data_IF_095377730586
#
_entry.id   IF_095377730586
#
_cell.length_a   1.000
_cell.length_b   1.000
_cell.length_c   1.000
_cell.angle_alpha   90.00
_cell.angle_beta   90.00
_cell.angle_gamma   90.00
#
_symmetry.space_group_name_H-M   'P 1'
#
loop_
_entity.id
_entity.type
_entity.pdbx_description
1 polymer ?
#
# COMPACT_ATOMS: atom_id res chain seq x y z
N UNK A 1 24.37 -23.10 5.37
CA UNK A 1 25.52 -21.67 5.44
C UNK A 1 26.27 -21.95 6.58
N UNK A 2 27.05 -20.87 6.40
CA UNK A 2 27.95 -20.84 8.05
C UNK A 2 27.27 -19.43 8.77
N UNK A 3 27.58 -19.42 9.85
CA UNK A 3 26.97 -18.49 11.15
C UNK A 3 27.85 -17.14 10.44
N UNK A 4 28.83 -17.04 10.12
CA UNK A 4 29.74 -16.03 9.47
C UNK A 4 29.04 -15.53 7.92
N UNK A 5 28.50 -16.04 6.91
CA UNK A 5 27.90 -15.86 5.88
C UNK A 5 26.85 -15.56 6.42
N UNK A 6 25.82 -16.24 7.09
CA UNK A 6 24.58 -15.59 7.97
C UNK A 6 25.14 -14.05 7.78
N UNK A 7 25.37 -13.91 9.15
CA UNK A 7 25.29 -12.39 9.25
C UNK A 7 25.93 -11.38 8.68
N UNK A 8 26.97 -11.96 7.88
CA UNK A 8 27.44 -11.24 6.50
C UNK A 8 26.48 -11.05 5.50
N UNK A 9 25.72 -11.69 4.82
CA UNK A 9 24.40 -11.75 4.28
C UNK A 9 23.22 -10.78 5.04
N UNK A 10 23.13 -10.93 5.89
CA UNK A 10 22.03 -9.76 7.03
C UNK A 10 22.89 -8.21 6.59
N UNK A 11 24.00 -8.06 7.06
CA UNK A 11 24.86 -6.87 7.57
C UNK A 11 24.47 -6.16 5.64
N UNK A 12 25.16 -7.13 4.99
CA UNK A 12 25.05 -6.45 3.20
C UNK A 12 23.56 -6.35 3.24
N UNK A 13 22.76 -6.83 3.20
CA UNK A 13 21.26 -6.78 2.52
C UNK A 13 20.99 -5.26 2.94
N UNK A 14 21.22 -5.22 4.64
CA UNK A 14 20.66 -3.64 4.84
C UNK A 14 21.97 -2.37 4.62
N UNK A 15 23.03 -2.39 4.50
CA UNK A 15 23.47 -1.68 3.73
C UNK A 15 22.83 -1.49 2.34
N UNK A 16 22.80 -2.41 1.38
CA UNK A 16 22.14 -2.29 0.14
C UNK A 16 20.81 -1.64 0.22
N UNK A 17 19.85 -2.08 1.23
CA UNK A 17 18.72 -1.21 1.64
C UNK A 17 18.77 0.13 1.57
N UNK A 18 19.59 0.53 2.25
CA UNK A 18 20.46 1.76 2.55
C UNK A 18 20.77 2.69 1.67
N UNK A 19 21.43 1.90 0.91
CA UNK A 19 22.12 2.39 -0.59
C UNK A 19 20.69 2.63 -1.63
N UNK A 20 20.19 1.33 -1.89
CA UNK A 20 18.86 1.13 -2.41
C UNK A 20 18.07 2.80 -2.07
N UNK A 21 17.90 2.85 -1.33
CA UNK A 21 16.97 3.76 -0.73
C UNK A 21 17.55 5.58 -1.04
N UNK A 22 18.92 5.24 -0.59
CA UNK A 22 19.40 7.11 -1.19
C UNK A 22 19.72 6.93 -2.48
N UNK A 23 19.68 6.01 -3.71
CA UNK A 23 19.62 5.95 -5.29
C UNK A 23 18.25 6.40 -5.54
N UNK A 24 17.40 5.57 -4.96
CA UNK A 24 16.13 6.27 -4.89
C UNK A 24 15.57 7.40 -5.40
N UNK A 25 16.09 8.23 -4.08
CA UNK A 25 16.56 9.65 -3.63
C UNK A 25 16.81 10.79 -5.23
N UNK A 26 18.02 10.00 -5.82
CA UNK A 26 18.67 10.70 -6.95
C UNK A 26 17.87 9.66 -8.66
N UNK A 27 17.77 8.53 -8.45
CA UNK A 27 17.15 7.70 -9.74
C UNK A 27 15.60 7.80 -9.93
N UNK A 28 14.83 7.95 -8.28
CA UNK A 28 13.48 7.44 -8.50
C UNK A 28 12.80 5.70 -9.05
N UNK A 29 13.93 5.10 -9.18
CA UNK A 29 13.97 3.62 -8.97
C UNK A 29 13.24 3.39 -7.66
N UNK A 30 11.68 2.77 -7.55
CA UNK A 30 11.80 2.19 -6.11
C UNK A 30 13.20 1.36 -5.44
N UNK A 31 13.39 1.66 -4.34
CA UNK A 31 14.20 0.08 -3.89
C UNK A 31 13.62 -1.14 -3.62
N UNK A 32 12.36 -1.32 -3.96
CA UNK A 32 11.87 -2.46 -4.29
C UNK A 32 12.80 -3.64 -5.65
N UNK A 33 12.70 -2.42 -6.39
CA UNK A 33 13.67 -3.52 -7.59
C UNK A 33 15.28 -3.73 -6.64
N UNK A 34 15.76 -2.79 -6.48
CA UNK A 34 17.61 -3.23 -6.27
C UNK A 34 17.23 -4.91 -5.00
N UNK A 35 16.39 -4.32 -4.14
CA UNK A 35 15.80 -5.61 -2.73
C UNK A 35 15.29 -6.66 -3.71
N UNK A 36 14.63 -6.78 -4.54
CA UNK A 36 14.28 -7.99 -5.37
C UNK A 36 14.83 -8.62 -6.39
N UNK A 37 15.50 -7.85 -7.00
CA UNK A 37 16.93 -8.25 -7.99
C UNK A 37 17.91 -9.02 -7.30
N UNK A 38 18.68 -8.12 -5.81
CA UNK A 38 19.38 -8.55 -4.72
C UNK A 38 18.93 -9.98 -4.73
N UNK A 39 17.50 -10.44 -4.17
CA UNK A 39 16.86 -11.93 -3.97
C UNK A 39 17.06 -12.53 -4.72
N UNK A 40 16.93 -12.61 -6.18
CA UNK A 40 16.64 -13.27 -7.41
C UNK A 40 18.48 -13.85 -7.60
N UNK A 41 19.57 -13.13 -7.24
CA UNK A 41 20.56 -12.60 -7.56
C UNK A 41 21.04 -13.94 -6.28
N UNK A 42 20.99 -13.73 -5.26
CA UNK A 42 21.25 -14.59 -4.06
C UNK A 42 20.44 -15.89 -4.30
N UNK A 43 19.63 -16.35 -4.36
CA UNK A 43 18.42 -17.46 -4.84
C UNK A 43 18.81 -18.24 -5.81
N UNK A 44 17.95 -17.67 -6.93
CA UNK A 44 17.38 -18.89 -8.43
C UNK A 44 19.22 -18.60 -9.35
N UNK A 45 19.77 -17.19 -9.25
CA UNK A 45 20.95 -17.21 -9.98
C UNK A 45 21.83 -18.22 -9.31
N UNK A 46 22.53 -17.28 -8.17
CA UNK A 46 23.55 -17.73 -7.67
C UNK A 46 23.71 -19.20 -6.36
N UNK A 47 22.37 -19.75 -6.27
CA UNK A 47 22.32 -20.42 -5.56
C UNK A 47 22.64 -20.70 -3.61
N UNK A 48 22.90 -19.44 -3.43
CA UNK A 48 23.89 -19.14 -2.30
C UNK A 48 22.56 -19.10 -0.80
N UNK A 49 21.18 -19.12 -1.44
CA UNK A 49 20.22 -19.59 0.09
C UNK A 49 19.44 -20.09 -0.95
N UNK A 50 19.01 -21.32 -0.19
CA UNK A 50 18.18 -22.19 -0.06
C UNK A 50 16.85 -21.87 0.11
N UNK A 51 15.97 -21.63 -0.86
CA UNK A 51 14.59 -21.19 -1.39
C UNK A 51 13.72 -21.66 -0.14
N UNK A 52 14.03 -23.65 -0.09
CA UNK A 52 13.07 -24.28 0.55
C UNK A 52 13.10 -24.27 2.52
N UNK A 53 14.47 -23.25 2.99
CA UNK A 53 14.54 -23.34 4.10
C UNK A 53 13.66 -21.85 4.85
N UNK A 54 12.91 -20.64 3.88
CA UNK A 54 12.95 -19.39 4.32
C UNK A 54 11.28 -19.41 3.76
N UNK A 55 10.51 -20.26 3.96
CA UNK A 55 8.77 -20.67 3.46
C UNK A 55 8.35 -20.23 4.56
N UNK A 56 8.32 -20.49 5.62
CA UNK A 56 7.30 -20.42 7.13
C UNK A 56 8.14 -18.66 7.24
N UNK A 57 9.28 -18.42 7.24
CA UNK A 57 9.94 -17.38 7.77
C UNK A 57 9.43 -16.52 6.59
N UNK A 58 9.56 -16.31 5.53
CA UNK A 58 9.00 -15.50 4.58
C UNK A 58 7.62 -14.68 5.24
N UNK A 59 6.22 -15.99 5.01
CA UNK A 59 5.12 -15.99 5.56
C UNK A 59 5.27 -14.87 6.91
N UNK A 60 6.01 -15.19 7.97
CA UNK A 60 6.10 -14.31 9.21
C UNK A 60 6.54 -12.90 8.96
N UNK A 61 7.41 -12.70 8.63
CA UNK A 61 8.37 -11.39 8.05
C UNK A 61 7.38 -11.13 7.14
N UNK A 62 6.79 -10.93 6.15
CA UNK A 62 5.58 -10.76 5.28
C UNK A 62 4.25 -10.06 5.85
N UNK A 63 3.65 -10.78 7.04
CA UNK A 63 3.22 -10.24 7.86
C UNK A 63 3.37 -9.15 8.68
N UNK A 64 4.45 -9.36 9.38
CA UNK A 64 5.17 -8.31 10.10
C UNK A 64 5.32 -7.42 9.34
N UNK A 65 5.76 -7.57 8.51
CA UNK A 65 6.02 -6.19 7.47
C UNK A 65 4.66 -5.74 6.96
N UNK A 66 3.43 -6.21 6.82
CA UNK A 66 2.06 -5.44 6.45
C UNK A 66 1.27 -4.98 7.94
N UNK A 67 1.54 -5.46 9.19
CA UNK A 67 1.41 -4.87 10.46
C UNK A 67 1.88 -3.63 10.40
N UNK A 68 3.59 -3.37 10.24
CA UNK A 68 4.14 -2.56 10.21
C UNK A 68 3.81 -1.12 9.95
N UNK A 69 3.63 -1.34 8.39
CA UNK A 69 3.53 -0.39 7.19
C UNK A 69 2.00 -0.12 7.59
N UNK A 70 0.93 -0.96 7.55
CA UNK A 70 -0.58 -0.09 7.92
C UNK A 70 -0.78 0.20 9.19
N UNK A 71 -0.08 -0.03 10.00
CA UNK A 71 0.26 1.10 11.48
C UNK A 71 0.48 2.44 11.27
N UNK A 72 2.01 2.27 10.51
CA UNK A 72 2.70 3.79 9.59
C UNK A 72 1.40 4.43 9.23
N UNK A 73 0.83 4.11 7.83
CA UNK A 73 0.24 4.44 7.07
C UNK A 73 -1.38 5.04 7.99
N UNK A 74 -1.48 4.43 9.34
CA UNK A 74 -2.81 4.95 10.07
C UNK A 74 -2.14 5.88 10.68
N UNK A 75 -1.13 5.98 11.12
CA UNK A 75 -0.19 7.18 11.76
C UNK A 75 -0.15 8.48 11.11
N UNK A 76 -0.48 8.12 9.79
CA UNK A 76 0.06 8.93 8.83
C UNK A 76 -0.91 9.88 8.29
N UNK A 77 -2.26 9.27 8.79
CA UNK A 77 -3.57 9.64 8.26
C UNK A 77 -4.15 10.92 9.37
N UNK A 78 -4.16 12.09 9.08
CA UNK A 78 -5.09 13.21 9.78
C UNK A 78 -6.30 13.09 9.15
N UNK A 79 -6.80 12.87 10.33
CA UNK A 79 -8.39 12.19 10.04
C UNK A 79 -9.29 13.67 9.75
N UNK A 80 -9.20 14.71 10.00
CA UNK A 80 -9.37 16.39 9.16
C UNK A 80 -9.29 16.53 7.93
N UNK A 81 -8.07 16.49 7.81
CA UNK A 81 -7.48 16.19 6.32
C UNK A 81 -8.60 15.80 5.47
N UNK A 82 -8.39 13.86 5.93
CA UNK A 82 -8.86 13.05 5.46
C UNK A 82 -10.38 13.33 5.08
N UNK A 83 -11.05 13.66 6.19
CA UNK A 83 -12.49 13.82 6.02
C UNK A 83 -13.07 15.39 4.86
N UNK A 84 -12.19 16.07 4.82
CA UNK A 84 -12.18 16.75 3.63
C UNK A 84 -12.04 16.36 2.17
N UNK A 85 -11.01 15.84 1.85
CA UNK A 85 -10.96 15.15 1.15
C UNK A 85 -11.63 13.73 1.06
N UNK A 86 -11.72 13.06 1.80
CA UNK A 86 -12.09 11.55 1.76
C UNK A 86 -13.19 10.84 0.98
N UNK A 87 -14.23 12.09 0.62
CA UNK A 87 -15.12 11.30 -0.61
C UNK A 87 -14.18 11.26 -2.15
N UNK A 88 -13.58 12.09 -2.46
CA UNK A 88 -12.25 11.78 -3.37
C UNK A 88 -11.44 10.45 -3.61
N UNK A 89 -10.53 10.28 -2.30
CA UNK A 89 -9.93 8.98 -2.09
C UNK A 89 -10.68 7.86 -2.28
N UNK A 90 -11.75 7.94 -0.97
CA UNK A 90 -12.69 6.73 -1.05
C UNK A 90 -13.17 6.79 -2.41
N UNK A 91 -13.79 7.05 -3.41
CA UNK A 91 -14.43 7.09 -4.43
C UNK A 91 -13.43 6.04 -5.61
N UNK A 92 -12.27 6.84 -5.38
CA UNK A 92 -11.30 6.38 -6.55
C UNK A 92 -10.85 5.02 -6.15
N UNK A 93 -10.16 4.94 -4.72
CA UNK A 93 -9.78 3.96 -3.96
C UNK A 93 -11.01 2.69 -4.21
N UNK A 94 -12.45 3.02 -4.06
CA UNK A 94 -13.57 1.61 -4.11
C UNK A 94 -13.66 1.71 -5.88
N UNK A 95 -13.65 2.34 -6.66
CA UNK A 95 -13.62 2.34 -8.09
C UNK A 95 -12.40 1.62 -8.66
N UNK A 96 -11.58 2.20 -8.40
CA UNK A 96 -9.84 1.44 -8.62
C UNK A 96 -9.71 -0.32 -8.41
N UNK A 97 -9.93 -0.47 -7.19
CA UNK A 97 -10.35 -1.43 -6.60
C UNK A 97 -10.98 -2.52 -7.47
N UNK A 98 -12.48 -1.79 -7.36
CA UNK A 98 -13.48 -2.78 -7.91
C UNK A 98 -13.06 -3.13 -9.34
N UNK A 99 -12.76 -2.43 -10.50
CA UNK A 99 -12.21 -2.47 -11.77
C UNK A 99 -11.16 -3.30 -11.86
N UNK A 100 -10.38 -3.05 -11.14
CA UNK A 100 -9.39 -3.84 -10.74
C UNK A 100 -9.33 -5.37 -10.72
N UNK A 101 -10.09 -5.23 -9.56
CA UNK A 101 -10.99 -6.93 -9.29
C UNK A 101 -11.45 -7.47 -10.60
N UNK A 102 -12.36 -6.84 -10.81
CA UNK A 102 -13.28 -7.55 -12.14
C UNK A 102 -12.79 -7.90 -13.37
N UNK A 103 -11.55 -7.04 -13.63
CA UNK A 103 -10.76 -6.60 -15.29
C UNK A 103 -9.82 -7.94 -15.08
N UNK A 104 -8.79 -8.08 -13.56
CA UNK A 104 -7.49 -9.02 -13.36
C UNK A 104 -8.43 -10.13 -13.17
N UNK A 105 -9.74 -10.55 -12.49
CA UNK A 105 -10.46 -11.77 -12.83
C UNK A 105 -10.59 -12.15 -13.67
N UNK A 106 -10.74 -11.37 -14.47
CA UNK A 106 -11.90 -11.88 -15.98
C UNK A 106 -10.29 -12.74 -17.18
N UNK A 107 -9.05 -11.69 -16.64
CA UNK A 107 -8.30 -12.12 -17.77
C UNK A 107 -7.71 -13.52 -17.13
N UNK A 108 -7.52 -12.98 -15.40
CA UNK A 108 -7.15 -14.64 -14.87
C UNK A 108 -7.52 -15.98 -15.71
N UNK A 109 -9.27 -15.94 -15.59
CA UNK A 109 -10.19 -16.71 -15.62
C UNK A 109 -9.51 -17.03 -16.98
N UNK A 110 -9.90 -16.13 -18.28
CA UNK A 110 -9.75 -16.54 -19.05
C UNK A 110 -8.38 -17.22 -19.85
N UNK A 111 -6.88 -16.34 -19.42
CA UNK A 111 -5.77 -16.87 -20.01
C UNK A 111 -4.92 -17.83 -19.03
N UNK A 112 -5.79 -17.86 -18.30
CA UNK A 112 -4.73 -19.41 -16.75
C UNK A 112 -5.53 -20.24 -16.91
N UNK A 113 -6.68 -20.18 -17.64
CA UNK A 113 -7.55 -21.25 -17.60
C UNK A 113 -8.07 -21.94 -15.94
N UNK A 114 -8.29 -20.98 -15.41
CA UNK A 114 -8.37 -21.09 -13.54
C UNK A 114 -9.83 -21.03 -13.31
N UNK A 115 -10.28 -21.97 -12.32
CA UNK A 115 -11.51 -22.06 -11.78
C UNK A 115 -12.14 -20.35 -11.53
N UNK A 116 -13.16 -20.15 -11.62
CA UNK A 116 -13.65 -18.58 -11.15
C UNK A 116 -13.38 -18.31 -9.81
N UNK A 117 -13.44 -19.19 -8.82
CA UNK A 117 -13.15 -18.91 -7.73
C UNK A 117 -11.64 -18.23 -7.53
N UNK A 118 -10.39 -18.97 -7.95
CA UNK A 118 -9.04 -18.87 -8.73
C UNK A 118 -8.69 -17.85 -8.84
N UNK A 119 -9.61 -17.38 -9.95
CA UNK A 119 -9.70 -16.34 -11.11
C UNK A 119 -9.85 -14.77 -10.25
N UNK A 120 -10.82 -14.90 -9.07
CA UNK A 120 -11.20 -14.07 -8.02
C UNK A 120 -10.04 -14.06 -7.05
N UNK A 121 -9.52 -14.69 -6.48
CA UNK A 121 -8.67 -14.28 -5.77
C UNK A 121 -7.30 -13.88 -6.70
N UNK A 122 -7.31 -14.25 -7.70
CA UNK A 122 -5.94 -13.59 -8.30
C UNK A 122 -6.13 -12.29 -8.62
N UNK A 123 -7.91 -11.38 -8.96
CA UNK A 123 -8.21 -10.87 -8.74
C UNK A 123 -7.93 -9.56 -7.63
N UNK A 124 -8.25 -10.11 -6.50
CA UNK A 124 -7.69 -9.66 -4.94
C UNK A 124 -6.71 -9.53 -4.66
N UNK A 125 -5.81 -10.11 -5.36
CA UNK A 125 -4.11 -10.47 -4.48
C UNK A 125 -3.66 -8.97 -5.13
N UNK A 126 -4.59 -8.81 -6.45
CA UNK A 126 -3.64 -8.03 -7.64
C UNK A 126 -4.35 -6.40 -7.71
N UNK A 127 -5.65 -6.07 -6.40
CA UNK A 127 -6.72 -5.55 -6.46
C UNK A 127 -5.99 -3.99 -5.96
N UNK A 128 -5.46 -4.38 -5.11
CA UNK A 128 -4.67 -2.74 -4.04
C UNK A 128 -3.61 -1.83 -5.20
N UNK A 129 -3.11 -0.98 -4.99
CA UNK A 129 -2.38 -0.01 -4.98
C UNK A 129 -1.44 -0.05 -3.57
N UNK A 130 0.02 0.13 -3.87
CA UNK A 130 0.56 -0.43 -2.59
C UNK A 130 1.29 1.01 -2.15
N UNK A 131 0.49 1.31 -1.02
CA UNK A 131 0.57 2.59 -0.02
C UNK A 131 2.37 2.65 0.48
N UNK A 132 3.17 1.49 0.70
CA UNK A 132 4.28 1.10 0.91
C UNK A 132 5.18 2.20 0.28
N UNK A 133 4.68 2.12 -1.07
CA UNK A 133 5.29 2.55 -2.48
C UNK A 133 5.35 3.55 -2.97
N UNK A 134 3.95 4.13 -2.30
CA UNK A 134 3.08 5.09 -2.96
C UNK A 134 3.71 6.59 -2.61
N UNK A 135 3.79 6.08 -0.84
CA UNK A 135 4.30 7.21 -0.23
C UNK A 135 5.88 7.64 -0.33
N UNK A 136 6.66 7.24 -0.51
CA UNK A 136 7.69 7.82 -0.42
C UNK A 136 8.14 8.58 -1.95
N UNK A 137 7.33 7.77 -3.20
CA UNK A 137 6.62 8.55 -4.28
C UNK A 137 6.46 10.21 -4.22
N UNK A 138 5.49 9.89 -3.68
CA UNK A 138 4.46 11.20 -3.00
C UNK A 138 5.61 11.86 -2.20
N UNK A 139 6.21 11.98 -1.92
CA UNK A 139 7.06 12.68 -0.66
C UNK A 139 8.09 13.47 -1.61
N UNK A 140 8.29 12.42 -2.56
CA UNK A 140 9.51 13.41 -3.87
C UNK A 140 8.67 13.81 -4.73
N UNK A 141 7.55 14.04 -5.22
CA UNK A 141 6.90 14.86 -5.86
C UNK A 141 6.33 16.48 -5.32
N UNK A 142 5.53 16.98 -6.39
CA UNK A 142 5.85 18.78 -6.04
C UNK A 142 3.97 19.05 -6.43
N UNK A 143 3.46 17.93 -6.27
CA UNK A 143 2.09 17.64 -6.24
C UNK A 143 1.34 18.01 -4.87
N UNK A 144 0.38 19.20 -5.40
CA UNK A 144 -0.96 19.62 -3.76
C UNK A 144 -0.98 18.69 -3.39
N UNK A 145 -0.99 18.97 -1.96
CA UNK A 145 -1.35 18.44 -0.67
C UNK A 145 -2.66 17.53 -0.61
N UNK A 146 -3.76 18.05 -1.22
CA UNK A 146 -4.81 17.18 -1.80
C UNK A 146 -4.57 16.24 -2.69
N UNK A 147 -4.10 16.45 -3.56
CA UNK A 147 -3.59 15.55 -4.56
C UNK A 147 -2.86 13.90 -3.80
N UNK A 148 -1.91 14.52 -2.96
CA UNK A 148 -1.06 13.40 -2.18
C UNK A 148 -1.73 13.11 -1.22
N UNK A 149 -3.08 13.11 -0.70
CA UNK A 149 -3.80 12.87 0.39
C UNK A 149 -4.78 11.74 0.07
N UNK A 150 -5.42 12.67 -1.32
CA UNK A 150 -6.38 11.16 -2.37
C UNK A 150 -5.63 9.87 -2.91
N UNK A 151 -4.20 10.26 -2.91
CA UNK A 151 -3.70 8.95 -3.70
C UNK A 151 -3.54 7.97 -2.13
N UNK A 152 -2.81 8.50 -1.05
CA UNK A 152 -2.72 7.91 0.02
C UNK A 152 -4.08 7.30 0.22
N UNK A 153 -4.94 8.07 1.15
CA UNK A 153 -6.40 7.33 1.17
C UNK A 153 -6.45 6.27 0.24
N UNK A 154 -6.72 6.30 -1.32
CA UNK A 154 -7.03 5.60 -2.43
C UNK A 154 -6.04 3.74 -1.85
N UNK A 155 -4.17 4.46 -1.42
CA UNK A 155 -3.71 2.87 -1.50
C UNK A 155 -3.83 2.34 -0.38
N UNK A 156 -3.91 2.99 0.63
CA UNK A 156 -4.52 2.64 2.17
C UNK A 156 -5.95 1.47 1.86
N UNK A 157 -6.94 2.55 1.80
CA UNK A 157 -8.22 1.67 1.10
C UNK A 157 -8.29 0.41 0.51
N UNK A 158 -7.85 0.39 -0.51
CA UNK A 158 -7.05 -0.50 -1.72
C UNK A 158 -6.41 -1.55 -0.64
N UNK A 159 -5.38 -1.32 0.23
CA UNK A 159 -4.68 -2.39 0.84
C UNK A 159 -6.00 -3.10 2.00
N UNK A 160 -6.36 -2.38 2.38
CA UNK A 160 -7.81 -3.00 3.40
C UNK A 160 -8.54 -3.60 2.52
N UNK A 161 -8.99 -3.07 0.94
CA UNK A 161 -10.09 -3.96 0.49
C UNK A 161 -9.29 -5.43 0.01
N UNK A 162 -8.69 -5.03 -0.62
CA UNK A 162 -7.45 -6.57 -0.80
C UNK A 162 -7.51 -7.70 -0.15
N UNK A 163 -7.01 -7.06 1.76
CA UNK A 163 -6.90 -8.04 2.48
C UNK A 163 -8.49 -9.09 2.90
N UNK A 164 -8.94 -7.97 3.20
CA UNK A 164 -10.67 -8.45 3.34
C UNK A 164 -11.42 -9.13 1.94
N UNK A 165 -11.13 -8.75 0.69
CA UNK A 165 -11.65 -9.45 -0.12
C UNK A 165 -10.52 -11.23 -0.60
N UNK A 166 -9.26 -11.36 -0.30
CA UNK A 166 -8.74 -12.35 -0.41
C UNK A 166 -8.97 -13.22 0.69
N UNK A 167 -9.32 -12.96 1.83
CA UNK A 167 -9.45 -13.14 3.34
C UNK A 167 -10.88 -13.88 3.32
N UNK A 168 -11.80 -13.05 2.66
CA UNK A 168 -13.07 -13.73 2.23
C UNK A 168 -13.59 -14.82 1.44
N UNK A 169 -12.35 -14.85 0.27
CA UNK A 169 -12.79 -15.50 -0.72
C UNK A 169 -12.05 -17.06 -0.41
N UNK A 170 -11.09 -16.97 0.24
CA UNK A 170 -10.04 -18.02 0.78
C UNK A 170 -11.07 -19.07 2.45
N UNK A 171 -11.70 -18.19 3.28
CA UNK A 171 -12.94 -18.89 4.27
C UNK A 171 -13.73 -19.06 3.28
N UNK A 172 -14.43 -18.48 2.16
CA UNK A 172 -15.53 -19.43 1.32
C UNK A 172 -15.08 -20.58 0.63
N UNK A 173 -13.44 -20.92 0.40
CA UNK A 173 -12.69 -21.96 -0.46
C UNK A 173 -12.95 -23.13 0.61
N UNK A 174 -12.25 -22.91 1.72
CA UNK A 174 -12.47 -23.86 3.26
C UNK A 174 -13.98 -24.23 3.28
N UNK A 175 -14.95 -23.55 3.47
CA UNK A 175 -16.26 -23.67 4.01
C UNK A 175 -17.55 -24.74 3.32
N UNK A 176 -16.96 -24.03 1.99
CA UNK A 176 -18.35 -24.25 0.69
C UNK A 176 -19.49 -23.61 1.39
N UNK A 177 -20.73 -23.81 0.19
CA UNK A 177 -21.54 -22.56 0.76
C UNK A 177 -21.83 -21.69 -0.67
N UNK A 178 -23.23 -21.04 0.17
CA UNK A 178 -23.64 -19.91 -1.06
C UNK A 178 -23.36 -18.56 -0.10
N UNK A 179 -22.79 -17.87 -1.37
CA UNK A 179 -21.37 -16.69 -1.18
C UNK A 179 -22.15 -15.44 -0.88
N UNK A 180 -23.19 -15.35 -1.15
CA UNK A 180 -23.52 -13.61 -1.15
C UNK A 180 -24.15 -12.92 0.10
N UNK A 181 -24.76 -13.79 1.19
CA UNK A 181 -25.69 -13.73 2.27
C UNK A 181 -25.10 -13.57 3.62
N UNK A 182 -23.76 -14.32 3.67
CA UNK A 182 -23.10 -14.97 4.73
C UNK A 182 -22.07 -14.22 4.42
N UNK A 183 -21.04 -13.75 3.02
CA UNK A 183 -19.89 -12.58 3.34
C UNK A 183 -20.58 -11.49 3.92
N UNK A 184 -21.52 -10.73 3.22
CA UNK A 184 -21.82 -9.48 3.28
C UNK A 184 -22.02 -9.47 5.31
N UNK A 185 -22.43 -10.52 6.26
CA UNK A 185 -22.61 -10.02 7.58
C UNK A 185 -21.64 -10.22 8.16
N UNK A 186 -20.88 -11.54 7.93
CA UNK A 186 -19.55 -11.94 8.51
C UNK A 186 -18.48 -11.07 8.34
N UNK A 187 -18.26 -10.53 7.10
CA UNK A 187 -17.30 -9.26 6.63
C UNK A 187 -17.82 -8.21 7.61
N UNK A 188 -18.87 -7.67 7.50
CA UNK A 188 -18.96 -6.54 8.41
C UNK A 188 -19.10 -6.85 9.58
N UNK A 189 -19.26 -7.87 10.32
CA UNK A 189 -18.88 -8.57 11.84
C UNK A 189 -17.36 -8.32 12.07
N UNK A 190 -16.70 -8.99 11.29
CA UNK A 190 -14.93 -9.05 10.54
C UNK A 190 -14.49 -7.52 11.26
N UNK A 191 -15.21 -6.48 10.28
CA UNK A 191 -14.69 -5.37 10.38
C UNK A 191 -14.98 -4.84 11.91
N UNK A 192 -16.29 -4.62 12.16
CA UNK A 192 -16.78 -4.00 13.07
C UNK A 192 -15.91 -4.30 14.47
N UNK A 193 -16.03 -5.49 14.90
CA UNK A 193 -14.85 -6.35 15.76
C UNK A 193 -13.68 -5.68 15.66
N UNK A 194 -12.44 -5.69 14.80
CA UNK A 194 -11.61 -4.71 14.34
C UNK A 194 -11.45 -3.27 14.55
N UNK A 195 -12.76 -2.36 14.01
CA UNK A 195 -12.65 -1.14 14.59
C UNK A 195 -13.19 -1.23 16.17
N UNK A 196 -13.50 -1.98 16.91
CA UNK A 196 -14.28 -1.65 17.80
C UNK A 196 -12.38 -1.82 19.24
N UNK A 197 -11.39 -2.89 18.77
CA UNK A 197 -10.40 -2.93 18.76
C UNK A 197 -9.94 -1.89 18.81
N UNK A 198 -9.72 -1.67 17.94
CA UNK A 198 -8.54 -0.58 17.27
C UNK A 198 -9.32 0.71 18.23
N UNK A 199 -9.95 1.14 18.27
CA UNK A 199 -10.66 2.66 19.18
C UNK A 199 -10.55 2.36 20.39
N UNK A 200 -10.57 1.19 21.21
CA UNK A 200 -11.02 0.85 22.69
C UNK A 200 -8.93 0.97 22.58
N UNK A 201 -8.27 -0.07 22.13
CA UNK A 201 -7.02 0.06 22.37
C UNK A 201 -6.15 1.52 22.06
N UNK A 202 -6.54 2.13 20.98
CA UNK A 202 -6.22 3.21 20.49
C UNK A 202 -6.16 4.50 21.82
N UNK A 203 -7.42 4.69 22.52
CA UNK A 203 -7.95 5.50 23.46
C UNK A 203 -7.04 5.24 24.53
N UNK A 204 -7.60 3.96 24.78
CA UNK A 204 -6.68 3.56 26.27
C UNK A 204 -4.99 3.53 26.27
N UNK A 205 -4.13 3.23 25.26
CA UNK A 205 -3.15 3.65 24.59
C UNK A 205 -2.49 5.11 24.36
N UNK A 206 -3.09 5.88 23.81
CA UNK A 206 -3.63 7.80 24.01
C UNK A 206 -3.40 8.11 25.37
N UNK A 207 -4.55 7.55 26.17
CA UNK A 207 -4.45 8.18 27.59
C UNK A 207 -2.93 7.45 28.43
N UNK A 208 -2.51 6.48 27.90
CA UNK A 208 -1.03 5.70 28.82
C UNK A 208 -0.24 6.47 28.28
N UNK A 209 0.24 6.94 27.16
CA UNK A 209 1.34 7.26 26.83
C UNK A 209 1.75 8.69 27.38
N UNK A 210 1.16 9.70 27.70
CA UNK A 210 2.17 10.36 28.62
C UNK A 210 2.97 10.11 29.99
N UNK A 211 2.18 8.83 30.62
CA UNK A 211 3.21 8.06 31.57
C UNK A 211 3.87 7.21 31.19
N UNK A 212 3.83 6.59 30.59
CA UNK A 212 4.91 5.77 29.59
C UNK A 212 6.46 6.30 28.90
N UNK A 213 5.72 7.48 28.03
CA UNK A 213 7.15 8.43 27.29
C UNK A 213 7.84 8.64 27.95
N UNK A 214 8.42 8.67 29.37
CA UNK A 214 8.96 9.13 30.15
C UNK A 214 10.47 8.19 30.57
N UNK A 215 9.87 6.88 29.90
CA UNK A 215 10.34 5.34 29.93
C UNK A 215 11.46 5.14 29.14
N UNK A 216 12.51 4.60 28.80
CA UNK A 216 13.35 4.53 27.90
C UNK A 216 13.10 3.74 26.88
N UNK A 217 11.95 2.78 26.85
CA UNK A 217 11.86 1.64 26.00
C UNK A 217 10.10 2.07 25.70
N UNK A 218 9.83 2.62 25.96
CA UNK A 218 8.16 2.91 25.40
C UNK A 218 8.04 2.40 24.04
N UNK A 219 8.73 3.11 23.10
CA UNK A 219 8.53 2.62 21.62
C UNK A 219 8.06 1.25 21.31
N UNK A 220 9.27 0.28 22.42
CA UNK A 220 8.95 -0.82 22.04
C UNK A 220 7.58 -1.65 22.58
N UNK A 221 7.82 -1.31 23.60
CA UNK A 221 6.16 -1.08 24.00
C UNK A 221 4.99 -0.93 23.50
N UNK A 222 4.78 0.42 22.76
CA UNK A 222 4.15 0.52 21.75
C UNK A 222 3.63 -0.70 20.19
N UNK A 223 4.92 -0.73 19.78
CA UNK A 223 5.38 -1.72 18.79
C UNK A 223 4.76 -2.97 19.51
N UNK A 224 4.86 -3.68 20.93
CA UNK A 224 4.38 -4.79 21.53
C UNK A 224 2.58 -4.75 21.41
N UNK A 225 2.05 -3.41 21.60
CA UNK A 225 0.58 -3.25 22.20
C UNK A 225 0.11 -3.44 20.14
N UNK A 226 1.04 -2.97 19.69
CA UNK A 226 0.24 -3.19 17.89
C UNK A 226 0.40 -5.04 17.76
N UNK A 227 0.97 -5.43 17.93
CA UNK A 227 1.64 -7.12 17.87
C UNK A 227 0.43 -7.87 19.03
N UNK A 228 0.19 -7.59 19.91
CA UNK A 228 -1.13 -7.73 20.56
C UNK A 228 -2.52 -7.92 20.11
N UNK A 229 -2.50 -6.84 19.63
CA UNK A 229 -3.73 -6.63 19.36
C UNK A 229 -4.30 -6.84 17.99
N UNK A 230 -3.17 -7.17 16.94
CA UNK A 230 -3.36 -7.72 16.00
C UNK A 230 -3.59 -9.27 16.26
N UNK A 231 -2.79 -9.63 16.89
CA UNK A 231 -3.25 -11.18 17.88
C UNK A 231 -4.74 -11.36 18.30
N UNK A 232 -5.23 -10.21 19.10
CA UNK A 232 -6.36 -10.26 19.99
C UNK A 232 -7.23 -10.20 18.96
N UNK A 233 -6.99 -9.33 17.72
CA UNK A 233 -8.69 -9.49 16.77
C UNK A 233 -8.15 -10.46 16.08
N UNK A 234 -7.66 -10.98 15.12
CA UNK A 234 -7.64 -12.49 15.17
C UNK A 234 -8.08 -13.10 16.01
N UNK A 235 -7.91 -13.39 17.00
CA UNK A 235 -8.43 -14.41 17.92
C UNK A 235 -10.02 -14.69 18.67
N UNK A 236 -10.74 -12.81 18.23
CA UNK A 236 -11.87 -12.44 18.19
C UNK A 236 -12.37 -12.74 16.97
N UNK A 237 -12.09 -13.34 16.10
CA UNK A 237 -12.83 -13.20 14.94
C UNK A 237 -12.62 -12.22 13.71
N UNK A 238 -11.83 -10.62 14.34
CA UNK A 238 -11.66 -9.68 13.93
C UNK A 238 -10.73 -10.10 12.60
N UNK A 239 -10.46 -8.55 11.88
CA UNK A 239 -9.11 -8.59 10.84
C UNK A 239 -8.34 -8.09 11.52
N UNK A 240 -6.92 -8.34 12.18
CA UNK A 240 -5.84 -7.72 12.67
C UNK A 240 -4.89 -6.66 12.29
N UNK A 241 -5.39 -6.51 10.56
CA UNK A 241 -4.68 -5.56 9.77
C UNK A 241 -5.65 -4.60 9.69
N UNK A 242 -6.35 -4.84 9.70
CA UNK A 242 -7.85 -3.36 10.44
C UNK A 242 -7.41 -3.19 11.31
N UNK A 243 -7.63 -3.94 12.57
CA UNK A 243 -7.27 -3.56 14.28
C UNK A 243 -6.36 -2.58 14.01
N UNK A 244 -5.08 -2.96 13.54
CA UNK A 244 -3.43 -2.47 13.63
C UNK A 244 -3.82 -0.73 12.78
N UNK A 245 -4.28 -0.88 11.50
CA UNK A 245 -4.51 0.42 10.78
C UNK A 245 -5.46 1.60 11.65
N UNK A 246 -6.75 0.52 12.03
CA UNK A 246 -7.18 1.45 13.31
C UNK A 246 -6.91 2.38 14.16
N UNK A 247 -6.10 1.67 15.01
CA UNK A 247 -5.10 1.56 16.49
C UNK A 247 -4.32 2.70 15.56
N UNK A 248 -3.33 2.98 14.75
CA UNK A 248 -2.53 3.95 13.97
C UNK A 248 -3.48 5.17 14.00
N UNK A 249 -4.36 5.12 13.38
CA UNK A 249 -5.15 6.31 13.40
C UNK A 249 -6.15 6.98 14.48
N UNK A 250 -6.23 5.98 14.99
CA UNK A 250 -6.61 6.64 16.17
C UNK A 250 -5.58 7.35 17.26
N UNK A 251 -4.49 6.49 17.38
CA UNK A 251 -3.02 7.02 17.78
C UNK A 251 -2.97 8.48 17.27
N UNK A 252 -2.58 8.94 15.98
CA UNK A 252 -2.60 9.97 15.77
C UNK A 252 -3.80 10.47 15.58
N UNK A 253 -4.76 10.90 15.64
CA UNK A 253 -5.74 11.87 15.71
C UNK A 253 -6.89 12.20 16.77
N UNK A 254 -6.57 10.96 18.02
CA UNK A 254 -7.40 11.36 19.49
C UNK A 254 -6.49 12.55 20.27
N UNK A 255 -5.14 12.84 20.33
CA UNK A 255 -4.95 13.91 21.03
C UNK A 255 -4.99 15.29 20.39
N UNK A 256 -5.31 15.21 19.02
CA UNK A 256 -6.10 16.39 18.82
C UNK A 256 -7.60 16.75 18.73
N UNK A 257 -8.28 14.93 18.74
CA UNK A 257 -9.95 15.43 19.34
C UNK A 257 -10.03 15.37 20.82
N UNK A 258 -9.20 14.95 21.37
CA UNK A 258 -9.51 14.89 23.11
C UNK A 258 -9.12 16.66 23.58
N UNK A 259 -8.14 17.12 22.44
CA UNK A 259 -7.69 18.70 22.86
C UNK A 259 -8.67 19.74 22.40
N UNK A 260 -9.67 19.58 21.42
CA UNK A 260 -10.20 20.03 20.80
C UNK A 260 -11.56 20.12 21.32
N UNK A 261 -11.83 18.82 22.20
CA UNK A 261 -13.09 18.73 23.24
C UNK A 261 -12.99 19.38 24.63
N UNK A 262 -11.86 18.96 25.24
CA UNK A 262 -11.21 19.72 26.49
C UNK A 262 -11.35 21.15 26.35
N UNK A 263 -10.75 21.50 24.90
CA UNK A 263 -10.92 22.79 24.90
C UNK A 263 -12.02 23.90 25.09
N UNK A 264 -13.25 22.93 24.01
CA UNK A 264 -14.43 23.48 24.09
C UNK A 264 -15.32 23.39 25.20
N UNK A 265 -14.57 22.27 25.88
CA UNK A 265 -15.70 22.16 28.01
C UNK A 265 -14.67 22.94 29.08
N UNK A 266 -13.72 22.49 29.01
CA UNK A 266 -12.70 23.08 30.12
C UNK A 266 -11.35 24.00 29.86
N UNK A 267 -11.48 24.58 28.62
CA UNK A 267 -10.34 25.59 28.59
C UNK A 267 -9.40 24.95 29.07
N UNK A 268 -8.53 24.08 28.98
CA UNK A 268 -6.92 23.29 29.36
C UNK A 268 -6.30 22.89 27.75
N UNK A 269 -5.26 23.39 27.82
CA UNK A 269 -4.48 23.13 26.63
C UNK A 269 -4.10 22.04 27.27
N UNK A 270 -4.13 21.29 26.20
CA UNK A 270 -3.25 19.61 25.87
C UNK A 270 -2.25 19.69 25.88
N UNK A 271 -1.36 18.74 26.15
CA UNK A 271 0.37 18.72 25.85
C UNK A 271 0.46 18.62 24.59
N UNK A 272 1.53 19.29 23.51
CA UNK A 272 1.78 19.22 21.95
C UNK A 272 2.36 17.48 21.64
N UNK A 273 2.30 17.07 20.12
CA UNK A 273 2.31 15.97 19.74
C UNK A 273 3.88 15.47 19.33
N UNK A 274 4.82 15.85 20.31
CA UNK A 274 6.14 15.40 20.37
C UNK A 274 5.82 13.75 20.35
N UNK A 275 5.37 13.15 20.94
CA UNK A 275 5.37 11.71 20.95
C UNK A 275 5.02 10.79 19.72
N UNK A 276 4.11 11.71 19.13
CA UNK A 276 3.36 11.04 17.79
C UNK A 276 4.92 10.72 16.55
N UNK A 277 5.94 12.05 16.69
CA UNK A 277 6.89 11.88 15.24
C UNK A 277 8.04 11.01 15.80
N UNK A 278 8.30 11.09 17.62
CA UNK A 278 8.99 9.95 17.91
C UNK A 278 8.45 8.33 17.15
N UNK A 279 6.91 7.94 17.81
CA UNK A 279 6.35 6.99 17.39
C UNK A 279 6.32 6.32 16.04
N UNK A 280 6.40 7.86 15.05
CA UNK A 280 6.31 7.00 13.29
C UNK A 280 7.68 6.92 13.39
N UNK A 281 8.69 7.64 13.43
CA UNK A 281 10.36 7.60 13.08
C UNK A 281 10.39 6.06 13.72
N UNK A 282 10.23 5.90 14.83
CA UNK A 282 10.93 4.24 15.11
C UNK A 282 10.46 2.89 14.01
N UNK A 283 8.73 3.37 14.27
CA UNK A 283 7.98 2.50 13.75
C UNK A 283 8.18 2.27 11.87
N UNK A 284 8.78 3.81 11.29
CA UNK A 284 9.26 3.74 9.84
C UNK A 284 10.70 2.93 9.90
N UNK A 285 11.52 3.09 10.66
CA UNK A 285 12.68 2.65 10.34
C UNK A 285 12.49 0.72 11.17
N UNK A 286 11.92 0.16 12.09
CA UNK A 286 11.28 -0.78 11.65
C UNK A 286 10.34 -1.54 10.60
N UNK A 287 9.39 -0.42 10.18
CA UNK A 287 8.95 -0.61 8.74
C UNK A 287 9.95 -1.31 7.73
N UNK A 288 11.04 -0.44 7.52
CA UNK A 288 12.07 -0.28 6.43
C UNK A 288 12.74 -1.69 6.64
N UNK A 289 13.29 -2.08 8.08
CA UNK A 289 14.10 -3.24 8.12
C UNK A 289 13.21 -4.73 7.72
N UNK A 290 11.94 -4.92 8.39
CA UNK A 290 11.38 -5.57 8.03
C UNK A 290 10.82 -5.80 6.77
N UNK A 291 10.82 -4.97 5.94
CA UNK A 291 10.18 -4.67 4.24
C UNK A 291 11.60 -5.08 3.59
N UNK A 292 12.81 -4.75 3.59
CA UNK A 292 13.68 -4.83 3.31
C UNK A 292 14.27 -6.11 3.14
N UNK A 293 14.10 -6.94 4.17
CA UNK A 293 14.35 -8.32 4.12
C UNK A 293 12.58 -9.10 3.18
N UNK A 294 11.76 -8.54 3.78
CA UNK A 294 10.57 -9.31 3.08
C UNK A 294 10.93 -9.35 1.24
N UNK A 295 11.27 -8.34 0.86
CA UNK A 295 11.70 -7.73 -0.76
C UNK A 295 12.88 -8.91 -1.01
N UNK A 296 13.52 -8.75 -0.36
CA UNK A 296 14.88 -9.94 -0.50
C UNK A 296 14.52 -11.55 -0.43
N UNK A 297 13.78 -11.72 0.46
CA UNK A 297 13.44 -13.04 0.57
C UNK A 297 11.97 -13.34 -0.37
N UNK A 298 11.70 -12.29 -0.74
CA UNK A 298 10.50 -12.86 -2.05
C UNK A 298 11.51 -12.90 -3.27
N UNK A 299 12.56 -12.71 -3.69
CA UNK A 299 13.67 -12.53 -4.46
C UNK A 299 13.68 -13.66 -4.56
N UNK A 300 14.15 -14.19 -3.55
CA UNK A 300 14.64 -15.65 -3.12
C UNK A 300 14.34 -17.09 -3.93
N UNK A 301 12.54 -16.62 -2.38
CA UNK A 301 12.22 -17.82 -2.75
C UNK A 301 11.00 -17.82 -3.92
N UNK A 302 11.50 -16.87 -5.51
CA UNK A 302 10.60 -16.75 -6.38
C UNK A 302 10.39 -17.82 -7.39
N UNK A 303 10.21 -18.13 -7.92
CA UNK A 303 10.31 -19.30 -9.06
C UNK A 303 10.83 -19.24 -10.51
N UNK A 304 11.67 -18.64 -10.73
CA UNK A 304 11.80 -17.83 -12.71
C UNK A 304 11.65 -18.84 -13.29
N UNK A 305 11.49 -20.32 -13.18
CA UNK A 305 11.64 -21.31 -13.79
C UNK A 305 10.22 -21.47 -15.07
N UNK A 306 10.10 -21.19 -16.27
CA UNK A 306 8.76 -21.14 -16.62
C UNK A 306 7.97 -20.51 -16.88
N UNK A 307 8.59 -18.96 -16.32
CA UNK A 307 7.77 -17.75 -15.92
C UNK A 307 7.34 -16.88 -17.43
N UNK A 308 8.39 -17.23 -18.70
CA UNK A 308 8.08 -17.32 -20.12
C UNK A 308 6.94 -17.53 -20.62
N UNK A 309 6.45 -18.52 -20.10
CA UNK A 309 5.01 -19.48 -20.48
C UNK A 309 3.61 -18.70 -20.60
N UNK A 310 4.56 -18.32 -19.05
CA UNK A 310 3.10 -16.98 -18.57
C UNK A 310 3.60 -15.15 -19.06
N UNK A 311 4.34 -14.95 -20.01
CA UNK A 311 4.56 -13.98 -20.58
C UNK A 311 3.19 -13.21 -21.03
N UNK A 312 2.04 -14.17 -21.70
CA UNK A 312 1.09 -13.70 -22.20
C UNK A 312 0.17 -13.00 -21.78
N UNK A 313 -0.40 -14.35 -20.09
CA UNK A 313 -0.88 -13.81 -19.07
C UNK A 313 -0.77 -12.75 -17.96
N UNK A 314 0.87 -12.35 -17.86
CA UNK A 314 1.31 -11.59 -17.50
C UNK A 314 1.19 -9.98 -18.65
N UNK A 315 1.18 -9.97 -19.10
CA UNK A 315 1.01 -9.10 -20.07
C UNK A 315 -0.60 -8.48 -19.90
N UNK A 316 -0.98 -9.36 -20.22
CA UNK A 316 -2.48 -9.39 -20.39
C UNK A 316 -3.43 -8.68 -19.06
N UNK A 317 -2.63 -8.82 -17.77
CA UNK A 317 -3.27 -8.18 -16.39
C UNK A 317 -2.30 -7.40 -16.46
N UNK A 318 -1.32 -6.40 -16.77
CA UNK A 318 -0.84 -5.87 -16.58
C UNK A 318 -1.46 -4.42 -17.76
N UNK A 319 -1.79 -5.13 -18.94
CA UNK A 319 -3.14 -4.35 -19.64
C UNK A 319 -4.66 -4.07 -18.46
N UNK A 320 -4.54 -4.95 -17.68
CA UNK A 320 -5.92 -5.35 -17.28
C UNK A 320 -6.24 -4.18 -16.19
N UNK A 321 -4.32 -3.90 -15.50
CA UNK A 321 -4.34 -3.14 -14.35
C UNK A 321 -4.13 -1.79 -15.03
N UNK A 322 -3.66 -1.32 -16.17
CA UNK A 322 -3.47 0.17 -16.76
C UNK A 322 -5.11 -0.08 -17.10
N UNK A 323 -6.08 -0.50 -17.03
CA UNK A 323 -7.13 -0.04 -18.13
C UNK A 323 -8.04 0.14 -16.61
N UNK A 324 -8.29 -0.59 -15.80
CA UNK A 324 -9.11 -0.43 -14.27
C UNK A 324 -8.38 1.07 -14.04
N UNK A 325 -7.30 1.35 -14.20
CA UNK A 325 -6.43 2.28 -13.18
C UNK A 325 -7.38 3.34 -14.14
N UNK A 326 -6.94 3.33 -15.64
CA UNK A 326 -8.13 4.24 -16.52
C UNK A 326 -9.31 4.46 -16.35
N UNK A 327 -9.91 3.63 -16.18
CA UNK A 327 -11.46 3.65 -15.73
C UNK A 327 -12.05 4.02 -14.62
N UNK A 328 -11.20 3.61 -13.04
CA UNK A 328 -11.59 3.94 -11.89
C UNK A 328 -11.14 6.00 -11.55
N UNK A 329 -9.98 6.32 -12.64
CA UNK A 329 -9.48 7.79 -12.49
C UNK A 329 -10.79 8.38 -13.65
N UNK A 330 -11.39 8.08 -14.56
CA UNK A 330 -12.15 8.52 -15.51
C UNK A 330 -13.47 8.95 -14.69
N UNK A 331 -13.80 7.66 -14.45
CA UNK A 331 -15.11 7.36 -13.82
C UNK A 331 -15.22 8.06 -12.31
N UNK A 332 -14.60 8.46 -11.39
CA UNK A 332 -14.28 9.42 -10.05
C UNK A 332 -13.91 10.95 -10.58
N UNK A 333 -13.97 11.12 -12.09
CA UNK A 333 -13.74 12.72 -12.58
C UNK A 333 -14.53 13.88 -11.61
N UNK A 334 -15.74 13.17 -11.21
CA UNK A 334 -16.40 14.18 -10.63
C UNK A 334 -16.35 14.43 -9.02
N UNK A 335 -15.70 13.78 -8.64
CA UNK A 335 -14.93 13.65 -7.15
C UNK A 335 -14.03 14.59 -7.09
N UNK A 336 -12.86 14.93 -8.54
CA UNK A 336 -11.72 15.54 -8.54
C UNK A 336 -11.69 16.91 -9.32
N UNK A 337 -13.00 17.62 -9.19
CA UNK A 337 -12.97 18.82 -9.30
C UNK A 337 -11.82 20.15 -9.23
N UNK A 338 -11.28 20.23 -9.85
CA UNK A 338 -9.61 20.88 -9.53
C UNK A 338 -8.83 20.45 -9.62
N UNK A 339 -8.39 19.43 -10.02
CA UNK A 339 -7.05 18.66 -10.24
C UNK A 339 -7.09 19.30 -11.68
N UNK A 340 -5.35 19.92 -12.10
CA UNK A 340 -4.86 19.80 -13.37
C UNK A 340 -4.56 18.92 -14.10
N UNK A 341 -4.53 19.61 -15.52
CA UNK A 341 -4.29 17.82 -16.24
C UNK A 341 -3.00 17.27 -15.83
N UNK A 342 -1.65 18.00 -15.50
CA UNK A 342 -0.41 17.17 -15.26
C UNK A 342 -0.52 16.21 -13.78
N UNK A 343 -1.35 16.50 -13.09
CA UNK A 343 -1.68 16.21 -11.79
C UNK A 343 -2.74 14.96 -11.80
N UNK A 344 -3.74 14.87 -12.99
CA UNK A 344 -4.17 13.42 -13.49
C UNK A 344 -3.61 12.28 -14.10
N UNK A 345 -2.72 13.34 -15.43
CA UNK A 345 -1.39 12.07 -15.51
C UNK A 345 -0.69 11.25 -14.61
N UNK A 346 0.04 11.74 -13.40
CA UNK A 346 0.52 11.32 -12.41
C UNK A 346 -0.29 10.30 -11.46
N UNK A 347 -1.81 10.73 -11.69
CA UNK A 347 -2.77 9.99 -10.80
C UNK A 347 -2.75 8.98 -10.94
N UNK A 348 -3.14 8.82 -12.77
CA UNK A 348 -2.87 7.42 -13.71
C UNK A 348 -1.48 6.42 -13.99
N UNK A 349 -0.32 7.32 -13.82
CA UNK A 349 0.51 6.81 -13.80
C UNK A 349 0.94 5.65 -12.06
N UNK A 350 0.76 6.08 -10.83
CA UNK A 350 0.89 5.86 -10.24
C UNK A 350 -0.16 4.45 -9.55
N UNK A 351 0.19 3.54 -10.14
CA UNK A 351 -0.40 2.23 -10.05
C UNK A 351 0.52 0.97 -9.33
N UNK A 352 1.54 1.43 -8.66
CA UNK A 352 2.58 0.18 -8.29
C UNK A 352 2.12 -0.53 -7.19
N UNK A 353 2.19 -2.23 -7.33
CA UNK A 353 1.74 -3.39 -6.55
C UNK A 353 2.87 -3.44 -5.59
N UNK A 354 2.67 -4.04 -4.48
CA UNK A 354 4.06 -4.19 -3.63
C UNK A 354 4.18 -5.06 -2.20
N UNK A 355 3.77 -4.91 -1.14
CA UNK A 355 3.87 -5.82 -0.42
C UNK A 355 3.02 -6.64 -0.01
N UNK A 356 1.71 -6.01 -0.26
CA UNK A 356 0.72 -6.89 0.07
C UNK A 356 0.24 -7.50 -1.04
N UNK A 357 0.12 -7.25 -1.52
CA UNK A 357 -0.01 -8.11 -3.07
C UNK A 357 0.96 -9.29 -3.12
N UNK A 358 2.42 -9.18 -2.74
CA UNK A 358 3.06 -10.50 -2.42
C UNK A 358 2.78 -11.37 -1.56
N UNK A 359 2.64 -11.12 -0.50
CA UNK A 359 2.28 -11.45 0.88
C UNK A 359 0.80 -12.54 1.15
N UNK A 360 -0.36 -11.51 0.51
CA UNK A 360 -1.12 -12.28 -0.22
C UNK A 360 -1.23 -13.25 -1.08
N UNK A 361 -0.49 -13.12 -2.04
CA UNK A 361 -0.19 -14.27 -3.51
C UNK A 361 0.18 -15.44 -2.70
N UNK A 362 1.35 -15.50 -1.80
CA UNK A 362 1.96 -16.31 -0.56
C UNK A 362 0.36 -16.92 -0.12
N UNK A 363 -0.14 -15.94 1.11
CA UNK A 363 -1.40 -16.72 1.84
C UNK A 363 -2.20 -17.44 0.82
N UNK A 364 -2.61 -17.24 -0.28
CA UNK A 364 -3.01 -18.48 -1.48
C UNK A 364 -2.71 -19.43 -1.50
N UNK A 365 -1.16 -19.39 -1.82
CA UNK A 365 -0.41 -20.73 -2.01
C UNK A 365 -0.84 -21.04 -1.00
N UNK A 366 -0.20 -21.11 0.34
CA UNK A 366 -0.34 -21.80 1.42
C UNK A 366 -1.64 -22.43 1.95
N UNK A 367 -2.92 -21.82 1.58
CA UNK A 367 -3.94 -22.56 1.80
C UNK A 367 -4.43 -23.42 0.70
N UNK A 368 -3.57 -23.78 0.39
CA UNK A 368 -3.30 -25.08 -0.47
C UNK A 368 -4.24 -25.38 -1.84
N UNK A 369 -4.78 -24.54 -2.00
CA UNK A 369 -5.62 -24.00 -3.65
C UNK A 369 -4.53 -24.66 -4.78
N UNK A 370 -5.03 -25.98 -5.61
CA UNK A 370 -4.06 -26.17 -5.96
C UNK A 370 -3.16 -26.24 -7.36
N UNK A 371 -4.18 -24.96 -7.75
CA UNK A 371 -3.67 -24.14 -9.35
C UNK A 371 -2.82 -23.22 -9.00
N UNK A 372 -2.51 -22.76 -7.64
CA UNK A 372 -1.93 -21.15 -7.25
C UNK A 372 -0.47 -21.05 -7.21
N UNK A 373 0.50 -22.65 -7.09
CA UNK A 373 1.84 -22.56 -7.15
C UNK A 373 2.67 -22.16 -7.97
N UNK A 374 2.58 -21.19 -8.83
CA UNK A 374 2.53 -20.28 -9.61
C UNK A 374 2.39 -18.61 -9.45
N UNK A 375 1.51 -18.27 -8.76
CA UNK A 375 1.05 -17.35 -8.21
C UNK A 375 1.53 -16.34 -7.53
N UNK A 376 3.20 -16.40 -7.00
CA UNK A 376 4.00 -15.64 -6.40
C UNK A 376 4.82 -15.55 -7.56
N UNK A 377 5.25 -16.25 -8.51
CA UNK A 377 5.94 -15.93 -9.66
C UNK A 377 5.03 -14.67 -10.57
N UNK A 378 4.02 -15.62 -10.61
CA UNK A 378 3.39 -13.56 -11.44
C UNK A 378 3.37 -12.65 -10.88
N UNK A 379 2.75 -12.74 -9.41
CA UNK A 379 2.68 -11.77 -8.66
C UNK A 379 4.49 -10.88 -8.39
N UNK A 380 5.13 -11.26 -8.41
CA UNK A 380 6.44 -10.72 -8.82
C UNK A 380 6.54 -10.07 -9.70
N UNK A 381 6.53 -10.59 -10.57
CA UNK A 381 6.19 -10.31 -12.26
C UNK A 381 5.69 -8.42 -12.64
N UNK A 382 4.57 -9.00 -12.01
CA UNK A 382 3.43 -8.16 -12.05
C UNK A 382 4.12 -6.54 -10.40
N UNK A 383 4.50 -7.08 -10.04
CA UNK A 383 4.91 -6.09 -8.98
C UNK A 383 6.76 -5.27 -9.79
N UNK A 384 7.55 -5.79 -10.64
CA UNK A 384 8.21 -5.11 -10.95
C UNK A 384 7.57 -4.02 -12.50
N UNK A 385 7.04 -4.89 -12.76
CA UNK A 385 6.61 -4.78 -14.14
C UNK A 385 5.50 -2.99 -13.58
N UNK A 386 4.72 -3.23 -12.89
CA UNK A 386 4.13 -1.80 -12.57
C UNK A 386 4.97 -0.98 -11.96
N UNK A 387 5.73 -1.20 -11.42
CA UNK A 387 7.00 -0.42 -10.37
C UNK A 387 7.87 0.66 -11.34
N UNK A 388 7.83 -0.36 -12.81
CA UNK A 388 8.78 0.12 -13.89
C UNK A 388 7.89 1.34 -14.30
N UNK A 389 6.56 1.17 -15.11
CA UNK A 389 5.59 1.88 -15.15
C UNK A 389 5.33 3.12 -14.22
N UNK A 390 5.49 2.97 -13.14
CA UNK A 390 5.46 4.25 -12.07
C UNK A 390 6.60 5.04 -12.20
N UNK A 391 8.09 4.41 -12.54
CA UNK A 391 9.25 5.47 -12.87
C UNK A 391 8.98 5.48 -14.37
N UNK A 392 8.45 5.42 -15.50
CA UNK A 392 7.99 6.24 -16.53
C UNK A 392 7.23 7.41 -16.55
N UNK A 393 6.13 6.86 -15.45
CA UNK A 393 5.16 7.78 -15.41
C UNK A 393 5.87 9.32 -14.89
N UNK A 394 6.07 8.78 -13.75
CA UNK A 394 6.69 10.07 -12.71
C UNK A 394 7.87 11.05 -13.59
N UNK A 395 8.69 10.52 -14.45
CA UNK A 395 9.42 10.77 -15.69
C UNK A 395 8.81 11.76 -16.05
N UNK A 396 7.52 11.30 -17.25
CA UNK A 396 7.04 12.18 -18.14
C UNK A 396 6.23 13.10 -17.41
N UNK A 397 5.45 12.98 -16.23
CA UNK A 397 4.50 14.04 -15.24
C UNK A 397 5.41 14.92 -14.71
N UNK A 398 6.74 15.15 -14.89
CA UNK A 398 7.71 16.25 -14.33
C UNK A 398 8.17 17.06 -15.30
N UNK A 399 7.96 16.48 -16.68
CA UNK A 399 8.30 16.99 -17.77
C UNK A 399 7.02 17.81 -18.31
N UNK A 400 5.90 17.50 -18.16
CA UNK A 400 4.51 17.89 -18.06
C UNK A 400 4.26 19.28 -17.07
N UNK A 401 4.49 18.95 -16.02
CA UNK A 401 4.70 19.98 -14.80
C UNK A 401 5.83 21.09 -14.91
N UNK A 402 7.28 20.73 -15.24
CA UNK A 402 7.85 21.57 -15.89
C UNK A 402 8.15 22.43 -17.54
N UNK A 403 6.89 22.03 -18.45
CA UNK A 403 6.95 22.83 -19.66
C UNK A 403 6.25 24.44 -19.27
N UNK A 404 6.79 25.37 -19.49
CA UNK A 404 6.43 26.71 -19.91
C UNK A 404 5.21 26.62 -20.11
N UNK A 405 4.10 27.46 -18.94
CA UNK A 405 2.19 27.24 -19.34
C UNK A 405 2.93 28.08 -20.69
N UNK A 406 2.13 27.46 -21.89
CA UNK A 406 1.85 27.90 -23.36
C UNK A 406 1.74 29.71 -23.34
N UNK A 407 1.83 30.74 -23.85
CA UNK A 407 2.21 31.91 -23.43
C UNK A 407 0.99 31.78 -24.16
N UNK A 408 0.22 32.60 -23.57
CA UNK A 408 -1.66 33.24 -23.95
C UNK A 408 -1.60 34.04 -25.85
N UNK A 409 -1.80 33.20 -26.57
CA UNK A 409 -2.23 33.56 -28.17
C UNK A 409 -2.10 34.73 -28.20
N UNK A 410 -1.43 36.13 -28.22
CA UNK A 410 -1.25 36.95 -28.45
C UNK A 410 -1.92 37.67 -29.54
N UNK A 411 -3.47 37.57 -29.73
CA UNK A 411 -3.98 37.81 -31.52
C UNK A 411 -5.49 38.31 -30.98
N UNK A 412 -5.52 39.52 -31.16
CA UNK A 412 -6.72 40.44 -31.19
C UNK A 412 -5.73 41.99 -31.20
N UNK A 413 -6.21 42.09 -33.23
CA UNK A 413 -5.52 43.32 -33.43
C UNK A 413 -6.57 44.47 -32.87
N UNK A 414 -5.57 45.69 -32.22
CA UNK A 414 -5.49 47.01 -32.43
C UNK A 414 -6.48 47.58 -33.49
N UNK A 415 -7.87 47.79 -33.18
CA UNK A 415 -8.29 48.58 -34.56
C UNK A 415 -7.18 50.15 -34.79
N UNK A 416 -7.20 50.65 -35.41
CA UNK A 416 -6.34 51.95 -35.50
C UNK A 416 -7.59 52.78 -34.86
N UNK A 417 -7.67 53.70 -33.89
CA UNK A 417 -8.57 54.69 -33.52
C UNK A 417 -8.07 55.77 -34.48
N UNK A 418 -9.16 56.04 -35.39
CA UNK A 418 -9.02 57.38 -36.51
C UNK A 418 -9.09 58.68 -35.72
N UNK A 419 -7.93 59.54 -36.29
CA UNK A 419 -8.53 60.82 -36.18
C UNK A 419 -9.35 61.59 -36.67
N UNK A 420 -9.95 62.27 -36.16
CA UNK A 420 -10.66 63.76 -36.40
C UNK A 420 -10.55 64.28 -35.45
N UNK A 421 -10.33 66.19 -35.50
CA UNK A 421 -10.23 66.98 -35.92
C UNK A 421 -11.38 67.76 -35.89
N UNK A 422 -10.90 68.89 -35.19
CA UNK A 422 -11.55 70.15 -35.17
C UNK A 422 -11.88 70.23 -33.43
#
# INVERSE_FOLDING_TARGET
MSLQAFFGLLGGMLVLAFVANRLFRHTRVPDVFILMATGVLLGPVLGWVDPSKFGQVTHAFGTLAVILILFEGGLELDVRETFRHFPGGLVLGLLTFLFTFGLVSLVAWRSLDLPVQAALQVGGVLGCTSSAIVLPILQQTELRQRVKTTLLLEASLGDVLAVLTVGALLDLARRGGPVLSRLGREFLAEIFVSLVLAVVAGILWSRLLPYLSEQRFWHVLTFSVVLLLYAASEAAHGSGLIAVLGFGIVLANFPGVARSLLHATLGLEAPASEHHQQILTFHSELAFLVRTFFFVLLGVVVKLTGLMNFLLPILGIAGALFLARWLGVNASRWAWRGFTRPEREVVLWILPRGLITAVLAIQVVEAQTPHFARLPAVAFAIILLTNALVVVGTIRARHSMQAPAAAPVAGTLAAPEGSAGS
#
